data_IF_283311772675
#
_entry.id   IF_283311772675
#
_cell.length_a   1.000
_cell.length_b   1.000
_cell.length_c   1.000
_cell.angle_alpha   90.00
_cell.angle_beta   90.00
_cell.angle_gamma   90.00
#
_symmetry.space_group_name_H-M   'P 1'
#
loop_
_entity.id
_entity.type
_entity.pdbx_description
1 polymer ?
#
# COMPACT_ATOMS: atom_id res chain seq x y z
N UNK A 1 0.98 33.77 -5.58
CA UNK A 1 -0.56 33.48 -4.95
C UNK A 1 -0.61 31.96 -4.77
N UNK A 2 -0.13 31.93 -3.36
CA UNK A 2 -0.22 30.49 -3.61
C UNK A 2 -1.92 30.02 -3.57
N UNK A 3 -1.79 28.86 -4.62
CA UNK A 3 -3.39 28.65 -4.78
C UNK A 3 -3.43 27.62 -3.75
N UNK A 4 -4.98 27.48 -3.02
CA UNK A 4 -4.70 26.39 -1.78
C UNK A 4 -4.78 25.51 -2.58
N UNK A 5 -5.82 24.94 -3.63
CA UNK A 5 -5.06 23.30 -4.05
C UNK A 5 -3.86 22.93 -3.71
N UNK A 6 -2.35 23.43 -4.00
CA UNK A 6 -1.61 22.87 -3.86
C UNK A 6 -1.03 23.20 -2.09
N UNK A 7 -1.49 23.78 -1.32
CA UNK A 7 -1.25 23.54 -0.06
C UNK A 7 -2.19 22.58 0.74
N UNK A 8 -3.21 22.21 -0.33
CA UNK A 8 -3.84 20.99 0.42
C UNK A 8 -3.53 19.76 0.46
N UNK A 9 -3.19 20.08 -1.43
CA UNK A 9 -2.53 18.43 -2.01
C UNK A 9 -0.74 18.03 -1.27
N UNK A 10 -0.09 19.33 -0.97
CA UNK A 10 1.08 18.80 -0.16
C UNK A 10 0.97 18.84 1.20
N UNK A 11 -0.18 19.41 2.17
CA UNK A 11 -0.84 18.51 3.22
C UNK A 11 -0.85 16.87 3.25
N UNK A 12 -1.96 16.76 2.14
CA UNK A 12 -1.99 15.47 1.43
C UNK A 12 -1.19 14.63 1.63
N UNK A 13 -0.18 14.66 0.68
CA UNK A 13 0.78 14.13 0.44
C UNK A 13 2.22 13.99 1.38
N UNK A 14 1.74 15.03 2.24
CA UNK A 14 3.20 14.77 3.83
C UNK A 14 2.32 14.01 4.47
N UNK A 15 0.89 14.05 4.62
CA UNK A 15 0.35 12.86 5.16
C UNK A 15 0.37 11.10 4.88
N UNK A 16 0.06 10.91 3.44
CA UNK A 16 0.64 9.55 3.12
C UNK A 16 2.12 9.28 2.93
N UNK A 17 2.83 10.40 2.79
CA UNK A 17 4.31 10.29 2.31
C UNK A 17 4.52 10.11 4.03
N UNK A 18 4.67 10.45 4.97
CA UNK A 18 4.88 10.38 6.59
C UNK A 18 4.52 9.09 6.92
N UNK A 19 3.44 8.26 6.41
CA UNK A 19 2.88 7.11 6.63
C UNK A 19 3.54 5.96 6.13
N UNK A 20 3.81 6.11 4.59
CA UNK A 20 4.70 5.05 4.08
C UNK A 20 6.36 4.84 4.18
N UNK A 21 6.81 6.11 5.17
CA UNK A 21 8.55 6.65 5.25
C UNK A 21 8.37 5.28 6.25
N UNK A 22 7.70 5.36 6.70
CA UNK A 22 7.83 4.40 7.99
C UNK A 22 8.11 2.91 7.52
N UNK A 23 6.88 2.63 6.51
CA UNK A 23 7.69 1.34 5.90
C UNK A 23 8.72 1.24 5.06
N UNK A 24 8.90 1.98 4.45
CA UNK A 24 10.12 2.51 3.59
C UNK A 24 11.55 1.64 4.51
N UNK A 25 11.54 2.54 5.55
CA UNK A 25 12.48 1.77 6.55
C UNK A 25 12.40 0.54 7.04
N UNK A 26 11.30 0.00 7.20
CA UNK A 26 11.21 -1.63 7.40
C UNK A 26 12.07 -2.11 6.65
N UNK A 27 11.54 -1.88 5.30
CA UNK A 27 12.00 -2.72 3.80
C UNK A 27 13.71 -2.58 4.00
N UNK A 28 14.01 -1.44 4.24
CA UNK A 28 15.50 -1.12 4.21
C UNK A 28 16.35 -1.25 5.19
N UNK A 29 15.83 -2.03 6.00
CA UNK A 29 16.31 -2.79 7.52
C UNK A 29 17.30 -3.78 7.31
N UNK A 30 18.41 -4.22 7.49
CA UNK A 30 19.33 -5.18 7.14
C UNK A 30 18.11 -6.36 8.00
N UNK A 31 17.71 -6.37 8.95
CA UNK A 31 17.47 -7.78 9.74
C UNK A 31 15.62 -7.53 9.36
N UNK A 32 15.50 -7.36 8.42
CA UNK A 32 13.74 -7.26 7.98
C UNK A 32 13.99 -8.74 7.24
N UNK A 33 12.51 -9.07 7.67
CA UNK A 33 12.23 -10.71 7.26
C UNK A 33 10.96 -10.22 6.16
N UNK A 34 10.40 -10.96 4.96
CA UNK A 34 9.24 -10.54 4.13
C UNK A 34 8.28 -10.86 4.95
N UNK A 35 7.80 -11.46 6.00
CA UNK A 35 6.97 -11.61 6.58
C UNK A 35 6.12 -10.19 7.66
N UNK A 36 7.74 -9.47 7.55
CA UNK A 36 7.31 -8.07 8.13
C UNK A 36 6.92 -7.04 7.70
N UNK A 37 7.90 -7.35 6.29
CA UNK A 37 7.32 -6.51 5.36
C UNK A 37 5.59 -6.27 5.39
N UNK A 38 5.05 -7.60 4.82
CA UNK A 38 3.92 -8.38 4.88
C UNK A 38 2.74 -7.54 5.73
N UNK A 39 3.02 -7.81 7.14
CA UNK A 39 2.46 -7.39 8.29
C UNK A 39 2.60 -5.94 8.00
N UNK A 40 3.80 -5.36 8.26
CA UNK A 40 3.63 -3.89 7.96
C UNK A 40 3.10 -2.91 7.05
N UNK A 41 3.15 -3.65 5.88
CA UNK A 41 2.08 -3.78 4.91
C UNK A 41 0.43 -3.51 5.10
N UNK A 42 0.24 -4.63 5.59
CA UNK A 42 -0.83 -4.57 6.05
C UNK A 42 -1.84 -4.03 6.91
N UNK A 43 -0.46 -3.61 8.28
CA UNK A 43 -0.94 -2.42 9.30
C UNK A 43 -1.27 -1.15 8.39
N UNK A 44 -0.09 -0.91 7.77
CA UNK A 44 -0.44 0.56 7.00
C UNK A 44 -1.39 0.63 5.86
N UNK A 45 -2.18 -0.44 4.90
CA UNK A 45 -3.44 -0.26 4.79
C UNK A 45 -4.70 0.02 5.51
N UNK A 46 -4.64 -0.99 6.52
CA UNK A 46 -6.26 -0.70 7.80
C UNK A 46 -5.32 0.88 8.06
N UNK A 47 -4.74 1.32 8.33
CA UNK A 47 -3.63 2.79 9.02
C UNK A 47 -5.10 3.92 7.69
N UNK A 48 -4.45 3.49 6.34
CA UNK A 48 -5.34 4.46 5.64
C UNK A 48 -6.40 3.62 5.62
N UNK A 49 -7.46 3.22 5.65
CA UNK A 49 -8.98 2.42 5.61
C UNK A 49 -9.36 3.21 6.98
N UNK A 50 -8.54 3.36 8.21
CA UNK A 50 -9.34 3.93 9.38
C UNK A 50 -9.56 5.68 9.19
N UNK A 51 -8.27 5.98 8.31
CA UNK A 51 -8.63 7.62 8.28
C UNK A 51 -9.28 7.83 6.96
N UNK A 52 -9.85 7.21 6.06
CA UNK A 52 -10.81 6.89 5.08
C UNK A 52 -12.42 7.29 5.90
N UNK A 53 -12.17 8.23 6.61
CA UNK A 53 -13.81 8.50 7.05
C UNK A 53 -13.93 10.05 7.53
N UNK A 54 -15.05 10.64 7.04
CA UNK A 54 -15.53 11.58 7.10
C UNK A 54 -15.31 12.40 8.24
N UNK A 55 -15.48 11.90 9.51
CA UNK A 55 -14.77 12.10 10.56
C UNK A 55 -13.37 13.15 10.55
N UNK A 56 -12.12 11.66 10.11
CA UNK A 56 -10.96 12.39 10.06
C UNK A 56 -10.66 13.32 9.10
N UNK A 57 -11.84 12.98 7.84
CA UNK A 57 -11.54 14.13 6.97
C UNK A 57 -11.69 15.07 7.20
N UNK A 58 -13.36 15.90 7.73
CA UNK A 58 -13.29 17.15 8.80
C UNK A 58 -12.38 17.69 9.61
N UNK A 59 -11.53 16.87 10.65
CA UNK A 59 -10.88 17.03 11.43
C UNK A 59 -8.89 17.61 10.30
N UNK A 60 -8.98 16.49 9.46
CA UNK A 60 -7.76 17.14 8.28
C UNK A 60 -8.23 18.35 7.80
N UNK A 61 -9.41 18.26 7.38
CA UNK A 61 -9.96 19.87 6.07
C UNK A 61 -9.46 21.16 7.09
N UNK A 62 -10.07 20.93 8.14
CA UNK A 62 -10.22 22.03 9.36
C UNK A 62 -8.73 22.58 9.49
N UNK A 63 -7.89 21.66 9.70
CA UNK A 63 -6.65 21.72 10.02
C UNK A 63 -5.82 22.59 8.67
N UNK A 64 -6.11 21.91 8.05
CA UNK A 64 -5.47 22.54 6.73
C UNK A 64 -6.05 23.98 6.45
N UNK A 65 -7.33 24.11 6.73
CA UNK A 65 -8.18 25.55 6.49
C UNK A 65 -7.50 26.77 7.57
N UNK A 66 -7.37 26.21 9.05
CA UNK A 66 -6.73 27.20 10.05
C UNK A 66 -5.03 27.59 9.44
N UNK A 67 -4.38 26.56 8.93
CA UNK A 67 -3.02 26.96 8.78
C UNK A 67 -2.93 27.63 7.45
N UNK A 68 -4.09 27.25 6.58
CA UNK A 68 -3.94 28.17 5.25
C UNK A 68 -4.50 29.80 5.27
N UNK A 69 -4.91 30.08 5.67
CA UNK A 69 -5.54 31.38 6.57
C UNK A 69 -4.20 32.13 5.98
N UNK A 70 -2.96 32.01 6.93
CA UNK A 70 -1.80 33.30 6.87
C UNK A 70 -1.05 32.75 5.62
N UNK A 71 -1.55 31.49 4.78
CA UNK A 71 -0.21 31.22 3.14
C UNK A 71 -0.61 31.54 2.25
N UNK A 72 -2.15 31.42 2.17
CA UNK A 72 -2.85 31.15 0.92
C UNK A 72 -3.87 31.85 0.61
N UNK A 73 -4.58 32.12 -0.66
CA UNK A 73 -5.77 32.55 -0.71
C UNK A 73 -6.87 31.72 -0.56
N UNK A 74 -8.04 32.46 -0.31
CA UNK A 74 -9.09 31.42 -0.21
C UNK A 74 -9.24 29.84 -0.60
N UNK A 75 -9.69 29.10 -0.64
CA UNK A 75 -10.21 27.67 -1.60
C UNK A 75 -11.35 28.23 -2.41
N UNK A 76 -10.59 28.22 -3.69
CA UNK A 76 -11.33 27.87 -5.13
C UNK A 76 -11.30 27.30 -5.74
N UNK A 77 -12.85 26.89 -6.21
CA UNK A 77 -12.88 25.86 -7.45
C UNK A 77 -12.19 25.96 -8.28
N UNK A 78 -11.96 24.57 -9.00
CA UNK A 78 -11.12 25.01 -10.43
C UNK A 78 -12.60 25.46 -11.65
N UNK A 79 -12.30 26.04 -12.20
CA UNK A 79 -12.82 26.51 -13.15
C UNK A 79 -13.79 24.96 -14.46
N UNK A 80 -15.23 24.57 -14.15
CA UNK A 80 -15.23 23.77 -14.89
C UNK A 80 -15.52 23.88 -16.32
N UNK A 81 -14.70 23.03 -17.07
CA UNK A 81 -13.99 23.23 -18.38
C UNK A 81 -15.36 22.77 -19.38
N UNK A 82 -16.19 23.60 -19.80
CA UNK A 82 -17.29 23.04 -20.34
C UNK A 82 -16.46 22.03 -21.96
N UNK A 83 -17.31 20.84 -21.97
CA UNK A 83 -16.48 20.38 -23.39
C UNK A 83 -16.92 20.98 -23.98
N UNK A 84 -16.18 20.73 -25.18
CA UNK A 84 -17.07 21.54 -26.57
C UNK A 84 -18.36 20.85 -27.07
N UNK A 85 -18.85 21.63 -27.80
CA UNK A 85 -20.35 21.46 -28.00
C UNK A 85 -20.62 19.46 -28.38
N UNK A 86 -19.55 19.56 -29.42
CA UNK A 86 -19.48 18.11 -30.18
C UNK A 86 -19.46 17.17 -28.88
N UNK A 87 -19.06 17.26 -27.81
CA UNK A 87 -18.89 16.04 -26.56
C UNK A 87 -20.18 15.95 -26.03
N UNK A 88 -20.83 17.09 -25.86
CA UNK A 88 -22.19 16.70 -25.18
C UNK A 88 -23.07 15.73 -25.60
N UNK A 89 -22.49 14.26 -24.69
CA UNK A 89 -23.28 13.62 -24.30
C UNK A 89 -24.05 13.60 -22.88
N UNK A 90 -25.23 13.40 -23.24
CA UNK A 90 -25.72 13.37 -22.00
C UNK A 90 -25.29 12.48 -20.81
N UNK A 91 -24.30 12.58 -20.73
CA UNK A 91 -23.49 12.35 -19.69
C UNK A 91 -23.68 13.35 -18.40
N UNK A 92 -24.05 13.58 -16.98
CA UNK A 92 -24.30 14.63 -16.21
C UNK A 92 -22.82 14.41 -15.10
N UNK A 93 -22.33 15.75 -15.59
CA UNK A 93 -20.83 15.87 -15.01
C UNK A 93 -21.31 15.99 -13.72
N UNK A 94 -20.56 15.61 -12.71
CA UNK A 94 -20.88 15.39 -11.16
C UNK A 94 -20.08 17.04 -11.36
N UNK A 95 -21.82 17.87 -11.07
CA UNK A 95 -21.48 19.20 -10.56
C UNK A 95 -20.99 18.95 -8.44
N UNK A 96 -20.00 19.60 -8.27
CA UNK A 96 -19.74 19.58 -6.94
C UNK A 96 -20.53 21.01 -6.34
N UNK A 97 -21.19 20.91 -5.21
CA UNK A 97 -22.39 21.68 -4.56
C UNK A 97 -21.30 22.74 -3.58
N UNK A 98 -20.20 22.10 -3.51
CA UNK A 98 -19.34 22.98 -2.81
C UNK A 98 -17.53 22.18 -2.51
N UNK A 99 -17.27 23.73 -2.14
CA UNK A 99 -15.61 23.54 -2.28
C UNK A 99 -15.30 22.05 -1.42
N UNK A 100 -15.92 22.00 -0.12
CA UNK A 100 -15.86 20.54 0.55
C UNK A 100 -15.43 19.44 0.19
N UNK A 101 -16.62 19.33 -0.85
CA UNK A 101 -16.72 17.75 -1.36
C UNK A 101 -16.21 17.78 -2.41
N UNK A 102 -15.60 18.70 -3.26
CA UNK A 102 -14.18 18.34 -3.48
C UNK A 102 -13.20 18.19 -3.86
N UNK A 103 -12.47 18.64 -2.09
CA UNK A 103 -11.42 18.61 -1.78
C UNK A 103 -11.53 17.02 -0.74
N UNK A 104 -13.09 16.51 -0.10
CA UNK A 104 -13.16 15.25 0.20
C UNK A 104 -13.31 14.14 -0.57
N UNK A 105 -14.09 14.39 -1.72
CA UNK A 105 -13.50 13.34 -3.21
C UNK A 105 -11.79 13.20 -3.60
N UNK A 106 -10.97 14.31 -3.42
CA UNK A 106 -9.58 14.32 -3.40
C UNK A 106 -9.17 13.21 -2.52
N UNK A 107 -9.20 13.87 -1.52
CA UNK A 107 -8.63 13.07 0.13
C UNK A 107 -9.39 11.34 -0.24
N UNK A 108 -10.74 10.89 -0.03
CA UNK A 108 -10.81 9.55 -0.18
C UNK A 108 -10.02 8.95 -1.48
N UNK A 109 -10.35 9.51 -2.56
CA UNK A 109 -9.38 8.80 -3.82
C UNK A 109 -8.25 8.93 -3.63
N UNK A 110 -7.09 9.66 -2.86
CA UNK A 110 -5.48 9.68 -3.22
C UNK A 110 -5.67 8.31 -1.76
N UNK A 111 -6.49 8.02 -0.76
CA UNK A 111 -6.47 6.92 0.56
C UNK A 111 -6.26 5.51 -0.17
N UNK A 112 -7.67 5.56 -1.61
CA UNK A 112 -8.10 4.68 -2.25
C UNK A 112 -7.11 4.07 -3.19
N UNK A 113 -6.41 5.56 -4.01
CA UNK A 113 -5.28 4.83 -4.64
C UNK A 113 -3.85 4.33 -3.92
N UNK A 114 -3.51 4.89 -2.71
CA UNK A 114 -2.39 4.76 -1.93
C UNK A 114 -2.94 2.72 -1.79
N UNK A 115 -3.72 2.91 -1.10
CA UNK A 115 -4.06 1.55 -0.63
C UNK A 115 -4.16 0.32 -1.95
N UNK A 116 -4.79 0.49 -3.06
CA UNK A 116 -4.62 -0.09 -3.97
C UNK A 116 -3.15 -0.68 -4.79
N UNK A 117 -2.56 0.63 -4.80
CA UNK A 117 -1.07 0.63 -4.73
C UNK A 117 -0.58 -0.83 -4.21
N UNK A 118 -0.60 -0.32 -2.78
CA UNK A 118 -0.16 -1.30 -1.73
C UNK A 118 -0.41 -2.49 -1.89
N UNK A 119 -1.64 -3.19 -2.24
CA UNK A 119 -1.91 -4.18 -2.24
C UNK A 119 -1.54 -4.95 -3.81
N UNK A 120 -1.16 -4.31 -4.91
CA UNK A 120 -1.09 -4.27 -6.60
C UNK A 120 0.45 -4.85 -5.95
N UNK A 121 1.10 -4.14 -5.58
CA UNK A 121 2.46 -4.62 -5.29
C UNK A 121 3.10 -6.08 -4.06
N UNK A 122 2.17 -5.52 -2.92
CA UNK A 122 2.49 -7.18 -2.16
C UNK A 122 1.54 -8.23 -2.43
N UNK A 123 0.73 -8.26 -3.36
CA UNK A 123 0.28 -9.47 -3.40
C UNK A 123 0.19 -10.02 -5.02
N UNK A 124 1.39 -9.64 -5.40
CA UNK A 124 1.91 -10.15 -6.63
C UNK A 124 2.37 -12.09 -6.42
N UNK A 125 2.12 -12.73 -7.36
CA UNK A 125 2.46 -14.19 -7.25
C UNK A 125 3.87 -14.26 -6.79
N UNK A 126 5.11 -13.47 -7.55
CA UNK A 126 6.49 -13.72 -7.29
C UNK A 126 6.46 -13.33 -5.63
N UNK A 127 5.84 -12.42 -5.16
CA UNK A 127 6.49 -11.84 -3.85
C UNK A 127 5.33 -12.85 -2.81
N UNK A 128 4.57 -13.71 -3.10
CA UNK A 128 3.83 -14.50 -2.50
C UNK A 128 4.99 -15.89 -2.38
N UNK A 129 5.54 -16.27 -3.54
CA UNK A 129 6.32 -17.35 -3.59
C UNK A 129 7.49 -17.16 -3.07
N UNK A 130 8.00 -15.94 -3.04
CA UNK A 130 9.52 -15.22 -1.72
C UNK A 130 8.97 -15.49 -0.06
N UNK A 131 7.73 -15.21 -0.10
CA UNK A 131 7.26 -15.44 1.39
C UNK A 131 6.84 -16.72 1.78
N UNK A 132 6.68 -17.62 0.86
CA UNK A 132 6.10 -19.19 0.80
C UNK A 132 7.87 -19.71 1.14
N UNK A 133 8.83 -19.33 0.37
CA UNK A 133 10.52 -20.09 0.29
C UNK A 133 11.29 -19.74 1.38
N UNK A 134 10.88 -18.34 2.09
CA UNK A 134 11.08 -17.79 3.77
C UNK A 134 10.46 -19.19 4.96
N UNK A 135 9.18 -18.84 4.73
CA UNK A 135 8.56 -20.04 5.47
C UNK A 135 9.14 -21.51 4.83
N UNK A 136 9.16 -21.78 4.38
CA UNK A 136 9.93 -23.05 4.23
C UNK A 136 11.07 -23.70 4.79
N UNK A 137 11.91 -22.21 4.68
CA UNK A 137 13.20 -22.51 5.42
C UNK A 137 13.43 -22.47 7.29
N UNK A 138 12.43 -21.69 7.40
CA UNK A 138 11.82 -21.12 8.77
C UNK A 138 11.15 -23.07 9.22
N UNK A 139 10.51 -23.07 8.37
CA UNK A 139 10.00 -24.81 8.92
C UNK A 139 11.28 -26.09 9.36
N UNK A 140 11.61 -25.74 8.05
CA UNK A 140 12.86 -26.95 8.04
C UNK A 140 13.98 -26.58 9.27
N UNK A 141 14.29 -25.10 10.01
CA UNK A 141 15.01 -25.46 10.62
C UNK A 141 13.62 -25.93 11.95
N UNK A 142 13.07 -26.03 12.00
CA UNK A 142 12.19 -26.58 13.20
C UNK A 142 11.85 -28.31 12.90
N UNK A 143 12.44 -28.65 11.83
CA UNK A 143 12.37 -29.69 11.73
C UNK A 143 10.64 -30.29 11.23
N UNK A 144 9.63 -29.78 10.89
CA UNK A 144 8.37 -29.55 11.22
C UNK A 144 7.92 -29.32 9.60
N UNK A 145 8.73 -30.51 8.30
CA UNK A 145 8.21 -30.24 7.19
C UNK A 145 7.30 -31.15 6.82
N UNK A 146 5.87 -30.67 7.17
CA UNK A 146 4.95 -31.28 6.85
C UNK A 146 4.83 -31.51 5.37
N UNK A 147 4.29 -32.62 4.51
CA UNK A 147 4.60 -32.87 3.16
C UNK A 147 2.71 -31.97 2.77
N UNK A 148 1.89 -31.91 3.50
CA UNK A 148 0.56 -31.07 3.13
C UNK A 148 0.48 -29.78 3.60
N UNK A 149 1.75 -29.40 3.67
CA UNK A 149 2.03 -27.97 3.69
C UNK A 149 1.72 -27.08 2.18
N UNK A 150 0.61 -25.95 2.12
CA UNK A 150 0.49 -25.05 1.39
C UNK A 150 1.12 -24.42 0.46
N UNK A 151 2.16 -23.93 1.27
CA UNK A 151 3.13 -23.62 1.16
C UNK A 151 4.40 -24.28 -0.08
N UNK A 152 4.75 -25.48 0.40
CA UNK A 152 5.41 -26.48 -0.47
C UNK A 152 5.06 -26.72 -1.80
N UNK A 153 3.73 -26.96 -2.00
CA UNK A 153 3.01 -27.36 -3.51
C UNK A 153 2.79 -26.03 -4.21
N UNK A 154 2.65 -24.96 -3.70
CA UNK A 154 3.20 -23.55 -4.42
C UNK A 154 4.39 -23.62 -4.80
N UNK A 155 5.40 -23.96 -4.15
CA UNK A 155 6.94 -23.74 -4.82
C UNK A 155 7.04 -24.82 -5.93
N UNK A 156 6.01 -26.03 -5.37
CA UNK A 156 6.15 -27.55 -6.57
C UNK A 156 5.87 -26.68 -7.75
N UNK A 157 4.49 -26.12 -7.81
CA UNK A 157 4.02 -26.07 -8.50
C UNK A 157 4.35 -24.82 -9.88
N UNK A 158 5.57 -23.70 -9.15
CA UNK A 158 6.08 -22.80 -10.08
C UNK A 158 7.40 -23.25 -10.54
N UNK A 159 7.95 -24.33 -9.62
CA UNK A 159 9.56 -24.64 -10.26
C UNK A 159 9.13 -26.11 -10.87
N UNK A 160 8.20 -26.17 -11.14
CA UNK A 160 8.18 -27.34 -12.04
C UNK A 160 8.56 -28.29 -13.15
N UNK A 161 10.02 -28.80 -12.95
CA UNK A 161 10.64 -30.05 -13.74
C UNK A 161 12.44 -29.10 -13.14
N UNK A 162 12.38 -27.72 -12.23
CA UNK A 162 13.71 -27.39 -12.45
C UNK A 162 14.24 -27.87 -10.76
N UNK A 163 13.72 -28.47 -10.68
CA UNK A 163 13.76 -28.78 -8.44
C UNK A 163 13.56 -30.26 -8.72
N UNK A 164 14.77 -31.13 -7.84
CA UNK A 164 14.47 -32.51 -7.16
C UNK A 164 14.20 -32.53 -6.45
N UNK A 165 12.60 -32.66 -5.83
CA UNK A 165 11.92 -32.57 -4.44
C UNK A 165 12.35 -33.15 -3.34
N UNK A 166 13.28 -34.33 -3.68
CA UNK A 166 13.96 -35.03 -2.28
C UNK A 166 15.11 -34.72 -2.25
N UNK A 167 15.93 -34.39 -3.11
CA UNK A 167 17.16 -33.49 -2.66
C UNK A 167 16.54 -32.17 -2.02
N UNK A 168 15.80 -31.81 -2.84
CA UNK A 168 15.73 -30.24 -1.87
C UNK A 168 15.62 -30.17 -0.43
N UNK A 169 14.43 -31.57 0.21
CA UNK A 169 14.29 -31.82 1.39
C UNK A 169 15.54 -32.37 2.07
N UNK A 170 15.81 -32.78 1.64
CA UNK A 170 17.87 -33.14 2.28
C UNK A 170 18.62 -31.90 2.27
N UNK A 171 18.92 -31.20 1.60
CA UNK A 171 19.67 -30.16 1.68
C UNK A 171 18.41 -28.93 2.35
N UNK A 172 17.62 -28.93 2.77
CA UNK A 172 16.48 -28.61 3.46
C UNK A 172 16.96 -28.74 4.94
N UNK A 173 17.30 -29.87 5.17
CA UNK A 173 17.18 -30.39 6.80
C UNK A 173 18.89 -30.46 7.29
N UNK A 174 19.70 -30.15 5.93
CA UNK A 174 21.23 -29.24 6.19
C UNK A 174 21.29 -28.09 6.24
N UNK A 175 20.36 -27.09 6.28
CA UNK A 175 19.85 -25.99 6.69
C UNK A 175 20.82 -26.05 8.39
N UNK A 176 20.16 -26.53 9.11
CA UNK A 176 20.22 -26.22 10.61
C UNK A 176 22.01 -26.47 11.30
N UNK A 177 22.86 -27.81 9.87
CA UNK A 177 24.01 -27.63 10.77
C UNK A 177 25.19 -26.54 10.35
N UNK A 178 24.55 -25.91 9.61
CA UNK A 178 24.91 -24.46 8.84
C UNK A 178 25.42 -23.54 10.12
N UNK A 179 24.10 -23.76 11.19
CA UNK A 179 24.46 -22.68 12.67
C UNK A 179 25.02 -23.36 13.63
N UNK A 180 25.42 -24.58 13.40
CA UNK A 180 26.25 -24.90 14.69
C UNK A 180 27.80 -25.31 14.56
N UNK A 181 28.16 -24.83 13.23
CA UNK A 181 29.65 -24.25 13.23
C UNK A 181 30.29 -23.27 13.42
#
# INVERSE_FOLDING_TARGET
>A
MNRFYLFFGLKLGYLLFSATEKLSRIIQSSSCCLQDVLSSTESLMLYFERIRDDINFKSFYTKVLKESKSLTDKPILARHRRPPRRYQSSSDSVEFSSYEEFYHQQYMKSLGIAVNMLQNRFTQKNFKLLCNVEKFIFYAENNSLDDSNDYFQSIMDFCYGDIDVEKLKVEALMIVDFYQS
#
